data_IF_278808200733
#
_entry.id   IF_278808200733
#
_cell.length_a   1.000
_cell.length_b   1.000
_cell.length_c   1.000
_cell.angle_alpha   90.00
_cell.angle_beta   90.00
_cell.angle_gamma   90.00
#
_symmetry.space_group_name_H-M   'P 1'
#
loop_
_entity.id
_entity.type
_entity.pdbx_description
1 polymer ?
#
# COMPACT_ATOMS: atom_id res chain seq x y z
N UNK A 1 72.58 41.61 -2.94
CA UNK A 1 72.67 42.28 -3.80
C UNK A 1 71.86 42.05 -5.20
N UNK A 2 71.41 42.79 -6.20
CA UNK A 2 71.29 43.37 -7.39
C UNK A 2 70.53 42.11 -8.00
N UNK A 3 69.21 42.23 -8.27
CA UNK A 3 68.56 42.17 -9.61
C UNK A 3 68.27 41.80 -10.79
N UNK A 4 67.84 40.60 -11.45
CA UNK A 4 67.87 41.16 -12.60
C UNK A 4 66.36 40.33 -13.39
N UNK A 5 65.22 41.60 -13.46
CA UNK A 5 64.52 41.34 -14.40
C UNK A 5 64.46 40.38 -15.62
N UNK A 6 63.21 39.47 -16.28
CA UNK A 6 63.26 39.27 -17.35
C UNK A 6 61.79 38.87 -17.83
N UNK A 7 61.38 39.65 -18.86
CA UNK A 7 60.42 40.27 -19.32
C UNK A 7 60.17 39.21 -20.83
N UNK A 8 59.62 38.65 -21.44
CA UNK A 8 58.23 39.09 -22.66
C UNK A 8 57.23 38.13 -22.51
N UNK A 9 56.04 38.88 -22.49
CA UNK A 9 55.56 38.48 -23.86
C UNK A 9 54.87 37.12 -24.91
N UNK A 10 53.95 36.61 -24.15
CA UNK A 10 52.99 35.99 -25.50
C UNK A 10 51.95 35.67 -25.16
N UNK A 11 51.30 37.17 -25.49
CA UNK A 11 49.88 36.89 -25.88
C UNK A 11 49.37 35.65 -26.68
N UNK A 12 48.09 34.76 -26.84
CA UNK A 12 47.76 34.22 -28.23
C UNK A 12 46.45 33.76 -27.63
N UNK A 13 45.12 34.64 -27.94
CA UNK A 13 43.73 34.54 -28.46
C UNK A 13 43.40 32.69 -27.97
N UNK A 14 42.32 33.22 -27.59
CA UNK A 14 41.21 33.34 -28.14
C UNK A 14 39.65 33.46 -27.07
N UNK A 15 39.16 34.38 -27.70
CA UNK A 15 37.22 34.47 -27.18
C UNK A 15 36.68 33.52 -27.47
N UNK A 16 36.25 32.54 -26.67
CA UNK A 16 34.43 33.48 -26.91
C UNK A 16 33.51 32.84 -25.28
N UNK A 17 32.49 33.50 -25.45
CA UNK A 17 31.74 33.54 -24.13
C UNK A 17 30.57 32.95 -24.55
N UNK A 18 30.32 31.21 -23.61
CA UNK A 18 29.05 30.85 -23.05
C UNK A 18 28.95 30.72 -21.92
N UNK A 19 28.48 32.36 -21.85
CA UNK A 19 27.30 32.94 -20.22
C UNK A 19 26.60 32.28 -20.77
N UNK A 20 26.21 31.09 -20.59
CA UNK A 20 24.76 30.43 -20.42
C UNK A 20 23.74 31.31 -19.57
N UNK A 21 23.44 32.39 -19.59
CA UNK A 21 22.06 33.17 -19.18
C UNK A 21 20.92 32.23 -19.20
N UNK A 22 21.08 31.42 -18.06
CA UNK A 22 19.66 31.06 -17.71
C UNK A 22 18.87 31.56 -17.50
N UNK A 23 17.74 32.06 -17.98
CA UNK A 23 16.42 32.86 -17.59
C UNK A 23 15.99 32.30 -16.10
N UNK A 24 16.31 33.16 -14.96
CA UNK A 24 16.01 32.96 -13.86
C UNK A 24 14.65 33.23 -13.27
N UNK A 25 13.88 33.35 -14.19
CA UNK A 25 12.29 32.96 -14.56
C UNK A 25 11.91 31.37 -14.49
N UNK A 26 12.48 30.54 -14.32
CA UNK A 26 11.84 29.09 -14.52
C UNK A 26 11.83 28.76 -13.29
N UNK A 27 12.56 29.12 -12.29
CA UNK A 27 12.51 28.29 -10.78
C UNK A 27 12.14 28.93 -9.64
N UNK A 28 10.82 29.80 -9.89
CA UNK A 28 9.60 30.02 -9.06
C UNK A 28 8.57 29.05 -9.19
N UNK A 29 8.31 28.22 -10.50
CA UNK A 29 7.77 27.75 -10.58
C UNK A 29 7.42 26.33 -10.00
N UNK A 30 8.56 25.84 -9.82
CA UNK A 30 9.19 24.50 -9.18
C UNK A 30 8.58 23.65 -7.94
N UNK A 31 8.25 24.74 -6.82
CA UNK A 31 7.78 24.73 -5.31
C UNK A 31 6.07 24.98 -6.02
N UNK A 32 5.27 25.24 -6.47
CA UNK A 32 4.10 25.32 -7.06
C UNK A 32 3.77 23.58 -7.27
N UNK A 33 4.53 23.35 -8.49
CA UNK A 33 4.26 21.59 -9.34
C UNK A 33 4.54 20.95 -8.01
N UNK A 34 5.63 20.77 -7.46
CA UNK A 34 5.70 19.93 -6.17
C UNK A 34 4.75 20.20 -5.42
N UNK A 35 4.14 21.02 -4.78
CA UNK A 35 2.91 21.02 -4.08
C UNK A 35 1.48 20.52 -4.57
N UNK A 36 1.51 20.84 -6.02
CA UNK A 36 0.36 19.85 -6.46
C UNK A 36 0.56 18.93 -6.77
N UNK A 37 1.73 18.07 -6.36
CA UNK A 37 2.09 16.37 -6.40
C UNK A 37 1.90 15.85 -6.09
N UNK A 38 2.14 16.33 -4.37
CA UNK A 38 1.57 16.12 -3.18
C UNK A 38 0.42 15.66 -2.70
N UNK A 39 -0.56 17.02 -3.60
CA UNK A 39 -2.10 16.22 -3.14
C UNK A 39 -3.13 15.31 -3.80
N UNK A 40 -2.26 15.30 -4.85
CA UNK A 40 -2.18 13.47 -5.65
C UNK A 40 -2.14 12.40 -5.16
N UNK A 41 -1.42 11.63 -4.75
CA UNK A 41 -1.05 11.09 -3.91
C UNK A 41 -2.42 10.52 -2.63
N UNK A 42 -2.92 11.44 -2.57
CA UNK A 42 -3.93 11.41 -0.81
C UNK A 42 -5.50 10.97 -1.25
N UNK A 43 -5.26 9.74 -1.57
CA UNK A 43 -6.69 8.71 -0.45
C UNK A 43 -6.54 7.40 -0.91
N UNK A 44 -5.89 6.14 -0.61
CA UNK A 44 -6.30 5.23 -0.88
C UNK A 44 -7.71 4.46 -0.40
N UNK A 45 -8.55 4.74 -1.13
CA UNK A 45 -10.18 4.33 -0.43
C UNK A 45 -9.70 2.68 0.31
N UNK A 46 -10.11 2.27 1.48
CA UNK A 46 -10.32 0.81 1.80
C UNK A 46 -11.56 0.58 1.49
N UNK A 47 -11.92 -0.45 0.58
CA UNK A 47 -13.33 -0.84 0.40
C UNK A 47 -13.39 -1.88 1.70
N UNK A 48 -15.09 -1.71 2.07
CA UNK A 48 -15.37 -2.64 3.27
C UNK A 48 -16.83 -3.62 2.61
N UNK A 49 -16.64 -4.48 3.33
CA UNK A 49 -17.63 -5.03 3.00
C UNK A 49 -18.47 -6.07 4.58
N UNK A 50 -19.73 -6.02 4.64
CA UNK A 50 -20.05 -6.12 5.98
C UNK A 50 -21.48 -7.16 5.81
N UNK A 51 -21.52 -8.36 6.93
CA UNK A 51 -22.67 -9.16 7.14
C UNK A 51 -23.93 -8.72 7.44
N UNK A 52 -24.26 -7.66 8.17
CA UNK A 52 -25.34 -7.33 9.22
C UNK A 52 -25.41 -6.01 8.46
N UNK A 53 -26.83 -5.83 9.30
CA UNK A 53 -27.93 -4.89 8.93
C UNK A 53 -27.91 -3.62 9.90
N UNK A 54 -27.67 -2.36 9.76
CA UNK A 54 -27.50 -1.29 11.57
C UNK A 54 -26.07 -1.54 11.60
N UNK A 55 -26.00 -0.52 12.87
CA UNK A 55 -25.26 -0.08 13.54
C UNK A 55 -24.79 -1.64 14.71
N UNK A 56 -23.52 -1.71 14.94
CA UNK A 56 -22.72 -2.65 15.81
C UNK A 56 -21.71 -2.66 16.69
N UNK A 57 -21.62 -2.46 17.77
CA UNK A 57 -20.88 -1.57 18.22
C UNK A 57 -19.27 -2.68 18.09
N UNK A 58 -18.22 -2.23 17.95
CA UNK A 58 -16.50 -2.37 17.40
C UNK A 58 -16.46 -3.81 18.33
N UNK A 59 -16.99 -4.23 19.86
CA UNK A 59 -16.40 -5.55 20.30
C UNK A 59 -17.66 -6.87 20.09
N UNK A 60 -18.51 -5.90 19.37
CA UNK A 60 -19.45 -7.64 18.38
C UNK A 60 -19.03 -7.72 17.18
N UNK A 61 -18.31 -7.14 16.42
CA UNK A 61 -18.01 -7.53 15.14
C UNK A 61 -16.37 -7.95 15.14
N UNK A 62 -15.99 -8.77 14.12
CA UNK A 62 -14.53 -9.48 13.80
C UNK A 62 -14.50 -9.00 12.33
N UNK A 63 -13.16 -8.25 12.23
CA UNK A 63 -12.43 -7.55 11.09
C UNK A 63 -11.50 -8.40 10.72
N UNK A 64 -11.57 -8.82 9.44
CA UNK A 64 -10.22 -9.68 8.58
C UNK A 64 -9.94 -8.22 7.69
N UNK A 65 -8.99 -7.75 7.39
CA UNK A 65 -7.62 -7.03 6.82
C UNK A 65 -6.51 -7.72 6.79
N UNK A 66 -6.03 -7.19 5.32
CA UNK A 66 -4.85 -7.73 5.01
C UNK A 66 -4.19 -7.21 4.13
N UNK A 67 -3.03 -6.30 3.55
CA UNK A 67 -2.40 -5.31 2.47
C UNK A 67 -1.92 -6.24 1.34
N UNK A 68 -2.36 -5.58 0.35
CA UNK A 68 -2.12 -6.11 -0.81
C UNK A 68 -3.25 -7.18 -1.19
N UNK A 69 -3.95 -7.77 -0.68
CA UNK A 69 -5.05 -8.99 -0.85
C UNK A 69 -6.38 -8.30 -0.88
N UNK A 70 -7.25 -8.47 -1.76
CA UNK A 70 -8.54 -8.81 -2.22
C UNK A 70 -9.02 -9.91 -0.99
N UNK A 71 -10.28 -9.70 -0.75
CA UNK A 71 -10.89 -10.61 0.09
C UNK A 71 -12.30 -10.56 0.17
N UNK A 72 -13.47 -11.58 0.03
CA UNK A 72 -14.58 -12.10 0.42
C UNK A 72 -14.92 -13.13 0.50
N UNK A 73 -16.53 -13.22 1.02
CA UNK A 73 -16.71 -14.71 1.29
C UNK A 73 -16.50 -15.81 0.18
N UNK A 74 -16.38 -16.75 0.45
CA UNK A 74 -16.41 -17.80 -0.23
C UNK A 74 -18.28 -18.01 -1.20
N UNK A 75 -18.22 -18.29 -2.14
CA UNK A 75 -19.82 -18.31 -2.67
C UNK A 75 -20.80 -16.98 -2.52
N UNK A 76 -20.25 -15.84 -2.16
CA UNK A 76 -20.77 -15.05 -2.05
C UNK A 76 -21.10 -14.05 -3.76
N UNK A 77 -21.80 -13.30 -3.99
CA UNK A 77 -21.91 -12.80 -5.34
C UNK A 77 -21.26 -11.58 -5.02
N UNK A 78 -20.99 -10.64 -4.04
CA UNK A 78 -20.27 -9.47 -3.55
C UNK A 78 -19.04 -9.63 -3.60
N UNK A 79 -18.32 -7.86 -4.50
CA UNK A 79 -16.88 -7.74 -5.21
C UNK A 79 -15.98 -8.33 -3.96
N UNK A 80 -14.68 -8.66 -4.54
CA UNK A 80 -13.58 -8.75 -3.36
C UNK A 80 -13.41 -7.03 -2.97
N UNK A 81 -13.20 -7.37 -1.68
CA UNK A 81 -12.73 -5.82 -0.80
C UNK A 81 -11.73 -5.93 0.16
N UNK A 82 -11.04 -4.92 0.88
CA UNK A 82 -9.95 -5.00 0.94
C UNK A 82 -10.14 -5.25 2.75
N UNK A 83 -11.03 -5.10 3.37
CA UNK A 83 -11.74 -5.33 4.86
C UNK A 83 -13.27 -5.93 4.25
N UNK A 84 -13.30 -7.52 5.75
CA UNK A 84 -14.31 -7.34 6.05
C UNK A 84 -14.56 -7.27 7.11
N UNK A 85 -15.71 -6.92 7.54
CA UNK A 85 -16.50 -6.86 9.07
C UNK A 85 -17.52 -7.56 9.00
N UNK A 86 -17.31 -9.35 9.97
CA UNK A 86 -18.12 -9.88 10.18
C UNK A 86 -18.88 -10.15 11.49
N UNK A 87 -19.59 -10.47 11.90
CA UNK A 87 -20.09 -11.37 13.07
C UNK A 87 -19.59 -12.67 13.45
N UNK A 88 -19.05 -12.75 14.58
CA UNK A 88 -18.47 -13.46 14.96
C UNK A 88 -18.79 -14.97 14.64
N UNK A 89 -18.18 -15.93 13.76
CA UNK A 89 -18.50 -17.16 13.18
C UNK A 89 -17.58 -17.87 12.49
N UNK A 90 -17.60 -19.20 12.42
CA UNK A 90 -16.86 -19.75 11.06
C UNK A 90 -17.18 -19.26 9.51
N UNK A 91 -16.14 -18.76 8.75
CA UNK A 91 -16.24 -18.29 7.46
C UNK A 91 -15.51 -19.29 6.62
N UNK A 92 -15.24 -19.63 5.59
CA UNK A 92 -14.59 -19.85 4.20
C UNK A 92 -14.42 -18.21 3.47
N UNK A 93 -13.15 -18.12 3.61
CA UNK A 93 -12.16 -16.77 2.61
C UNK A 93 -12.35 -17.11 1.42
N UNK A 94 -12.38 -16.48 0.48
CA UNK A 94 -11.90 -16.49 -0.64
C UNK A 94 -11.11 -15.50 -0.88
N UNK A 95 -9.79 -15.19 -0.84
CA UNK A 95 -8.61 -14.11 -1.73
C UNK A 95 -7.69 -14.20 -2.67
N UNK A 96 -7.68 -13.27 -3.20
CA UNK A 96 -6.91 -12.75 -4.26
C UNK A 96 -5.78 -11.73 -3.93
N UNK A 97 -4.44 -12.27 -4.42
CA UNK A 97 -3.25 -11.08 -4.35
C UNK A 97 -2.63 -10.42 -5.51
N UNK A 98 -3.12 -9.30 -5.49
CA UNK A 98 -2.56 -8.24 -6.45
C UNK A 98 -0.76 -8.17 -6.57
N UNK A 99 0.05 -7.85 -7.47
CA UNK A 99 -0.37 -8.22 -9.20
C UNK A 99 -0.54 -9.64 -9.65
N UNK A 100 -0.03 -10.80 -8.65
CA UNK A 100 0.61 -11.79 -9.30
C UNK A 100 -0.81 -12.78 -9.72
N UNK A 101 -2.12 -12.05 -9.13
CA UNK A 101 -3.13 -13.16 -9.11
C UNK A 101 -3.35 -14.65 -8.45
N UNK A 102 -2.35 -15.00 -7.74
CA UNK A 102 -2.31 -16.57 -6.84
C UNK A 102 -3.49 -15.84 -5.81
N UNK A 103 -4.52 -17.06 -6.01
CA UNK A 103 -5.56 -16.90 -5.03
C UNK A 103 -5.59 -17.97 -4.10
N UNK A 104 -6.85 -18.09 -3.63
CA UNK A 104 -6.94 -19.08 -2.36
C UNK A 104 -8.00 -18.81 -1.49
N UNK A 105 -7.84 -19.85 -0.39
CA UNK A 105 -8.82 -19.95 0.67
C UNK A 105 -8.25 -19.98 1.82
N UNK A 106 -9.03 -19.41 2.74
CA UNK A 106 -8.89 -19.54 4.12
C UNK A 106 -9.82 -19.69 5.22
N UNK A 107 -10.05 -20.74 5.52
CA UNK A 107 -10.41 -21.34 6.85
C UNK A 107 -10.75 -20.48 8.16
N UNK A 108 -11.35 -19.51 8.15
CA UNK A 108 -11.33 -18.58 9.63
C UNK A 108 -12.70 -18.51 10.44
N UNK A 109 -12.16 -18.91 11.82
CA UNK A 109 -12.55 -19.04 13.23
C UNK A 109 -12.83 -17.36 13.92
N UNK A 110 -13.80 -16.63 13.83
CA UNK A 110 -13.60 -15.18 13.78
C UNK A 110 -14.71 -15.07 15.67
N UNK A 111 -13.79 -14.14 15.97
CA UNK A 111 -14.17 -14.14 17.49
C UNK A 111 -14.54 -12.13 17.25
N UNK A 112 -15.41 -12.15 18.71
CA UNK A 112 -15.79 -10.89 18.82
C UNK A 112 -14.75 -9.72 18.91
N UNK A 113 -14.68 -8.30 18.43
CA UNK A 113 -13.73 -7.32 18.99
C UNK A 113 -12.32 -7.94 18.44
N UNK A 114 -12.49 -9.10 17.33
CA UNK A 114 -10.60 -8.90 16.82
C UNK A 114 -10.18 -8.30 15.33
N UNK A 115 -9.60 -8.55 15.16
CA UNK A 115 -8.59 -7.86 13.97
C UNK A 115 -7.51 -9.19 13.84
N UNK A 116 -8.21 -9.55 12.55
CA UNK A 116 -7.62 -10.96 11.81
C UNK A 116 -6.57 -10.70 10.66
N UNK A 117 -5.23 -10.79 10.10
CA UNK A 117 -5.17 -11.17 9.15
C UNK A 117 -5.15 -11.98 8.39
N UNK A 118 -4.42 -12.65 7.15
CA UNK A 118 -3.81 -13.61 6.64
C UNK A 118 -3.10 -14.13 6.05
N UNK A 119 -3.01 -15.33 6.62
CA UNK A 119 -1.09 -15.99 6.48
C UNK A 119 -1.68 -17.41 5.88
N UNK A 120 -0.78 -17.16 4.66
CA UNK A 120 -0.42 -18.68 3.58
C UNK A 120 0.53 -19.50 4.36
N UNK A 121 -0.13 -20.67 4.22
CA UNK A 121 0.58 -21.93 5.05
C UNK A 121 0.74 -22.58 4.43
N UNK A 122 -0.11 -22.93 2.99
CA UNK A 122 0.79 -23.80 2.36
C UNK A 122 -0.03 -23.55 0.94
N UNK A 123 0.65 -24.23 -0.09
CA UNK A 123 0.25 -24.45 -1.71
C UNK A 123 -0.55 -25.70 -1.98
N UNK A 124 -1.53 -25.77 -2.65
CA UNK A 124 -2.17 -26.96 -3.10
C UNK A 124 -2.58 -27.09 -4.45
N UNK A 125 -1.81 -28.10 -5.01
CA UNK A 125 -1.95 -27.59 -6.44
C UNK A 125 -3.48 -28.79 -7.00
N UNK A 126 -4.45 -28.40 -7.35
CA UNK A 126 -5.94 -28.52 -7.75
C UNK A 126 -5.96 -29.12 -9.06
N UNK A 127 -5.48 -30.68 -9.22
CA UNK A 127 -5.86 -30.83 -11.05
C UNK A 127 -6.69 -30.51 -11.25
N UNK A 128 -8.13 -30.38 -10.82
CA UNK A 128 -9.74 -30.30 -11.66
C UNK A 128 -9.01 -28.94 -12.42
N UNK A 129 -8.47 -28.04 -12.21
CA UNK A 129 -8.08 -26.46 -12.68
C UNK A 129 -6.64 -26.34 -13.62
N UNK A 130 -5.87 -27.70 -12.89
CA UNK A 130 -4.58 -27.72 -13.44
C UNK A 130 -3.38 -26.44 -12.87
N UNK A 131 -4.50 -25.59 -11.45
CA UNK A 131 -3.54 -24.64 -10.91
C UNK A 131 -3.02 -24.90 -9.79
N UNK A 132 -2.15 -23.86 -8.88
CA UNK A 132 -1.88 -24.10 -8.00
C UNK A 132 -3.24 -23.21 -6.92
N UNK A 133 -3.76 -23.76 -5.96
CA UNK A 133 -4.17 -22.74 -5.19
C UNK A 133 -3.37 -22.14 -3.82
N UNK A 134 -3.24 -21.19 -2.67
CA UNK A 134 -2.98 -20.99 -2.04
C UNK A 134 -4.21 -21.67 -0.56
N UNK A 135 -3.62 -22.25 0.24
CA UNK A 135 -4.18 -22.16 1.50
C UNK A 135 -3.87 -21.39 2.44
N UNK A 136 -4.59 -20.40 3.07
CA UNK A 136 -4.29 -19.51 4.36
C UNK A 136 -5.14 -20.12 6.08
N UNK A 137 -4.31 -19.20 6.99
CA UNK A 137 -4.84 -18.45 7.59
C UNK A 137 -5.61 -17.81 7.77
N UNK A 138 -6.46 -17.29 9.21
CA UNK A 138 -6.79 -16.37 9.92
C UNK A 138 -6.00 -16.06 11.17
N UNK A 139 -4.78 -15.76 11.49
CA UNK A 139 -4.45 -15.02 12.76
C UNK A 139 -4.61 -13.86 13.19
N UNK A 140 -4.43 -13.69 14.88
CA UNK A 140 -4.80 -12.37 15.07
C UNK A 140 -3.89 -11.58 14.76
N UNK A 141 -4.13 -10.49 14.44
CA UNK A 141 -3.07 -9.45 13.62
C UNK A 141 -2.98 -8.37 14.88
N UNK A 142 -1.13 -9.03 14.61
CA UNK A 142 -0.52 -8.11 16.00
C UNK A 142 -0.54 -6.21 15.99
N UNK A 143 -0.49 -5.81 14.29
CA UNK A 143 -0.46 -4.65 14.05
C UNK A 143 -2.20 -4.11 14.27
N UNK A 144 -2.37 -4.57 15.86
CA UNK A 144 -3.86 -3.73 16.19
C UNK A 144 -3.97 -2.33 16.08
N UNK A 145 -3.84 -1.65 15.25
CA UNK A 145 -4.24 0.44 15.29
C UNK A 145 -4.56 0.35 16.54
N UNK A 146 -4.13 1.18 17.39
CA UNK A 146 -4.66 1.95 19.16
C UNK A 146 -6.04 2.69 18.65
N UNK A 147 -6.45 2.71 17.71
CA UNK A 147 -7.43 3.22 17.33
C UNK A 147 -8.61 2.41 17.60
N UNK A 148 -8.38 1.09 17.14
CA UNK A 148 -9.40 -0.35 17.41
C UNK A 148 -9.52 -0.42 19.01
N UNK A 149 -8.82 -0.10 19.89
CA UNK A 149 -8.43 -0.44 21.24
C UNK A 149 -9.87 1.64 21.78
N UNK A 150 -9.73 2.45 21.13
CA UNK A 150 -9.83 3.38 21.74
C UNK A 150 -11.55 3.32 21.38
N UNK A 151 -12.19 2.72 20.68
CA UNK A 151 -13.52 2.87 19.96
C UNK A 151 -14.28 2.10 21.43
N UNK A 152 -13.44 1.34 22.00
CA UNK A 152 -13.84 0.25 22.91
C UNK A 152 -14.49 0.95 24.44
N UNK A 153 -14.59 2.14 24.44
CA UNK A 153 -14.67 3.04 25.55
C UNK A 153 -15.86 3.72 25.79
#
# INVERSE_FOLDING_TARGET
>A
MKQARHNRNTCLRRANPFCFRMPACALRLLPAILLALVFVTGCATIHTAKNYQGFLPGREIAVLRERGFQIWLAGSERRPVDELRLLPGRYLISFFRYPDRSGGVANCLLEPGTLYGLRIVRREYLPQSGTNALVAECPIATDQPADFAERVY
#
